data_IF_573097604665
#
_entry.id   IF_573097604665
#
_cell.length_a   1.000
_cell.length_b   1.000
_cell.length_c   1.000
_cell.angle_alpha   90.00
_cell.angle_beta   90.00
_cell.angle_gamma   90.00
#
_symmetry.space_group_name_H-M   'P 1'
#
loop_
_entity.id
_entity.type
_entity.pdbx_description
1 polymer ?
#
# COMPACT_ATOMS: atom_id res chain seq x y z
N UNK A 1 -31.11 10.55 -12.40
CA UNK A 1 -30.69 9.53 -11.54
C UNK A 1 -29.97 7.92 -11.88
N UNK A 2 -30.91 7.69 -12.55
CA UNK A 2 -30.65 6.08 -12.82
C UNK A 2 -29.41 5.96 -13.99
N UNK A 3 -28.66 6.77 -14.93
CA UNK A 3 -27.33 6.43 -15.50
C UNK A 3 -26.40 6.62 -14.93
N UNK A 4 -26.45 7.42 -13.82
CA UNK A 4 -24.89 7.47 -12.88
C UNK A 4 -24.33 6.49 -12.17
N UNK A 5 -26.06 5.66 -11.73
CA UNK A 5 -25.46 4.22 -10.82
C UNK A 5 -24.72 3.14 -11.33
N UNK A 6 -25.08 2.92 -13.35
CA UNK A 6 -24.98 2.05 -13.76
C UNK A 6 -23.25 2.13 -14.24
N UNK A 7 -22.99 3.34 -14.74
CA UNK A 7 -21.53 3.29 -14.97
C UNK A 7 -20.44 3.08 -13.49
N UNK A 8 -21.10 3.27 -12.64
CA UNK A 8 -20.73 3.40 -11.23
C UNK A 8 -20.05 1.57 -10.76
N UNK A 9 -20.97 0.85 -11.14
CA UNK A 9 -21.18 -0.81 -11.05
C UNK A 9 -20.00 -1.18 -11.87
N UNK A 10 -20.26 -0.94 -13.38
CA UNK A 10 -18.82 -0.89 -14.28
C UNK A 10 -17.96 -0.96 -14.00
N UNK A 11 -17.66 0.48 -13.57
CA UNK A 11 -15.81 0.28 -13.20
C UNK A 11 -15.34 0.31 -11.49
N UNK A 12 -16.44 -0.31 -10.94
CA UNK A 12 -15.80 -0.93 -9.76
C UNK A 12 -16.11 -3.36 -10.34
N UNK A 13 -16.83 -3.37 -11.23
CA UNK A 13 -16.35 -5.00 -11.67
C UNK A 13 -15.70 -5.13 -12.53
N UNK A 14 -15.30 -3.79 -13.84
CA UNK A 14 -13.51 -3.72 -14.21
C UNK A 14 -12.42 -3.76 -13.35
N UNK A 15 -12.82 -3.12 -12.14
CA UNK A 15 -11.97 -3.37 -11.20
C UNK A 15 -11.71 -4.70 -10.23
N UNK A 16 -12.55 -5.23 -9.96
CA UNK A 16 -12.70 -6.79 -9.40
C UNK A 16 -12.59 -7.69 -10.52
N UNK A 17 -12.31 -7.33 -11.36
CA UNK A 17 -11.61 -8.21 -12.83
C UNK A 17 -10.53 -8.37 -12.39
N UNK A 18 -9.72 -6.86 -12.27
CA UNK A 18 -8.09 -7.18 -12.16
C UNK A 18 -7.60 -8.04 -10.74
N UNK A 19 -8.72 -7.76 -9.91
CA UNK A 19 -8.21 -8.89 -8.36
C UNK A 19 -8.40 -10.35 -9.20
N UNK A 20 -9.96 -10.88 -9.31
CA UNK A 20 -10.51 -11.46 -9.90
C UNK A 20 -9.27 -12.27 -11.30
N UNK A 21 -8.92 -11.21 -12.09
CA UNK A 21 -7.71 -12.29 -12.88
C UNK A 21 -6.80 -12.34 -12.15
N UNK A 22 -6.01 -11.76 -11.43
CA UNK A 22 -5.01 -11.92 -10.35
C UNK A 22 -5.16 -13.65 -9.80
N UNK A 23 -6.53 -13.52 -9.34
CA UNK A 23 -6.90 -14.82 -8.77
C UNK A 23 -6.90 -16.27 -9.63
N UNK A 24 -7.22 -15.84 -10.86
CA UNK A 24 -7.21 -17.24 -12.24
C UNK A 24 -5.66 -16.95 -12.71
N UNK A 25 -5.08 -16.19 -12.73
CA UNK A 25 -3.61 -16.27 -13.55
C UNK A 25 -2.58 -17.57 -12.36
N UNK A 26 -2.75 -17.36 -11.33
CA UNK A 26 -2.03 -18.38 -10.16
C UNK A 26 -2.32 -19.61 -9.89
N UNK A 27 -3.51 -19.83 -10.99
CA UNK A 27 -3.86 -21.73 -10.67
C UNK A 27 -3.51 -22.64 -11.91
N UNK A 28 -2.45 -22.53 -12.48
CA UNK A 28 -2.32 -23.95 -13.27
C UNK A 28 -2.73 -23.65 -14.72
N UNK A 29 -1.99 -24.03 -15.91
CA UNK A 29 -1.93 -24.04 -16.85
C UNK A 29 -2.57 -24.95 -17.84
N UNK A 30 -3.15 -24.41 -18.65
CA UNK A 30 -3.64 -25.07 -19.71
C UNK A 30 -3.35 -24.58 -21.45
N UNK A 31 -2.55 -24.94 -22.07
CA UNK A 31 -2.44 -24.04 -23.37
C UNK A 31 -3.94 -24.15 -23.76
N UNK A 32 -4.74 -23.23 -24.74
CA UNK A 32 -5.64 -23.36 -26.07
C UNK A 32 -5.05 -22.65 -26.87
N UNK A 33 -4.81 -22.49 -28.25
CA UNK A 33 -4.36 -21.57 -29.09
C UNK A 33 -4.95 -20.79 -29.60
N UNK A 34 -4.73 -19.72 -30.34
CA UNK A 34 -5.75 -18.57 -30.76
C UNK A 34 -5.90 -18.44 -32.07
N UNK A 35 -7.14 -18.88 -32.01
CA UNK A 35 -7.63 -18.90 -33.66
C UNK A 35 -6.85 -17.80 -34.39
N UNK A 36 -6.63 -17.82 -35.97
CA UNK A 36 -5.95 -16.76 -36.81
C UNK A 36 -7.60 -16.33 -37.48
N UNK A 37 -6.70 -14.66 -37.27
CA UNK A 37 -7.84 -13.56 -38.57
C UNK A 37 -6.69 -13.10 -38.92
N UNK A 38 -6.90 -13.14 -40.25
CA UNK A 38 -6.16 -12.25 -41.41
C UNK A 38 -6.25 -10.76 -41.49
N UNK A 39 -5.26 -10.44 -42.16
CA UNK A 39 -5.41 -9.25 -43.36
C UNK A 39 -3.95 -8.29 -43.75
N UNK A 40 -3.19 -8.50 -44.60
CA UNK A 40 -2.88 -7.42 -45.45
C UNK A 40 -2.14 -6.42 -45.46
N UNK A 41 -0.75 -5.97 -45.49
CA UNK A 41 -0.28 -6.20 -46.59
C UNK A 41 0.07 -4.62 -46.89
N UNK A 42 1.52 -4.06 -47.06
CA UNK A 42 1.79 -3.36 -47.47
C UNK A 42 3.03 -2.88 -48.31
N UNK A 43 3.83 -3.46 -49.03
CA UNK A 43 5.63 -3.23 -49.31
C UNK A 43 5.73 -1.92 -49.16
N UNK A 44 7.03 -0.82 -49.32
CA UNK A 44 7.77 -0.82 -50.37
C UNK A 44 9.47 -0.36 -50.04
N UNK A 45 10.35 -1.11 -50.01
CA UNK A 45 11.49 -0.87 -51.21
C UNK A 45 12.43 0.28 -50.50
N UNK A 46 13.87 -0.04 -49.87
CA UNK A 46 15.03 -0.98 -50.42
C UNK A 46 15.75 0.49 -51.27
N UNK A 47 17.20 0.21 -51.50
CA UNK A 47 18.20 0.58 -52.02
C UNK A 47 18.86 1.71 -51.54
N UNK A 48 20.25 1.83 -51.20
CA UNK A 48 21.51 0.84 -50.91
C UNK A 48 22.65 2.20 -51.90
N UNK A 49 24.16 2.24 -51.23
CA UNK A 49 24.93 2.67 -51.42
C UNK A 49 25.32 4.17 -51.71
N UNK A 50 26.63 3.94 -51.12
CA UNK A 50 28.13 3.71 -51.22
C UNK A 50 29.16 4.38 -51.64
N UNK A 51 30.36 4.15 -50.75
CA UNK A 51 31.51 4.45 -51.45
C UNK A 51 32.02 5.84 -51.22
N UNK A 52 33.40 6.06 -51.10
CA UNK A 52 34.60 6.14 -50.41
C UNK A 52 35.51 6.72 -50.75
N UNK A 53 36.63 7.16 -49.84
CA UNK A 53 37.95 7.85 -49.76
C UNK A 53 38.06 9.37 -50.72
N UNK A 54 39.14 9.82 -50.27
CA UNK A 54 40.22 10.32 -50.75
C UNK A 54 41.04 11.27 -50.10
N UNK A 55 42.64 10.66 -49.98
CA UNK A 55 43.45 10.91 -49.11
C UNK A 55 43.90 12.14 -49.69
N UNK A 56 45.04 13.43 -48.12
CA UNK A 56 46.04 13.97 -48.73
C UNK A 56 47.13 13.87 -47.83
N UNK A 57 48.19 13.77 -48.50
CA UNK A 57 49.64 13.37 -47.47
C UNK A 57 50.34 15.00 -46.83
N UNK A 58 50.88 15.16 -45.67
CA UNK A 58 51.91 16.61 -46.68
C UNK A 58 53.15 16.14 -45.27
N UNK A 59 54.45 15.97 -46.11
CA UNK A 59 55.55 15.68 -45.28
C UNK A 59 55.56 16.61 -43.90
N UNK A 60 56.56 15.91 -42.53
CA UNK A 60 57.74 15.80 -42.68
C UNK A 60 58.80 16.49 -41.46
N UNK A 61 59.35 16.49 -40.54
CA UNK A 61 60.04 17.38 -39.68
C UNK A 61 60.84 15.87 -38.24
N UNK A 62 61.84 15.26 -38.84
CA UNK A 62 62.66 14.98 -38.13
C UNK A 62 63.44 15.48 -36.56
N UNK A 63 62.58 14.98 -35.63
CA UNK A 63 63.15 15.14 -33.85
C UNK A 63 63.85 13.73 -33.34
N UNK A 64 64.70 13.96 -33.13
CA UNK A 64 65.63 13.29 -31.99
C UNK A 64 64.92 12.26 -30.87
N UNK A 65 65.63 10.86 -31.51
CA UNK A 65 65.79 9.65 -29.90
C UNK A 65 66.20 9.65 -29.09
N UNK A 66 65.05 9.87 -28.25
CA UNK A 66 65.69 9.68 -26.79
C UNK A 66 64.94 7.83 -26.20
N UNK A 67 65.91 7.20 -26.07
CA UNK A 67 65.46 5.97 -25.85
C UNK A 67 65.19 5.88 -23.82
N UNK A 68 63.75 5.96 -24.07
CA UNK A 68 63.95 5.81 -22.21
C UNK A 68 63.75 3.76 -22.58
N UNK A 69 63.92 3.29 -21.56
CA UNK A 69 63.51 1.96 -21.43
C UNK A 69 62.77 2.02 -20.67
N UNK A 70 61.53 1.41 -21.32
CA UNK A 70 59.81 0.80 -20.98
C UNK A 70 59.91 -0.42 -19.98
N UNK A 71 60.28 -0.40 -18.59
CA UNK A 71 60.11 -1.78 -18.10
C UNK A 71 58.83 -2.58 -18.47
N UNK A 72 58.94 -3.54 -18.98
CA UNK A 72 57.34 -4.56 -19.26
C UNK A 72 56.70 -4.66 -17.57
N UNK A 73 55.71 -3.79 -17.44
CA UNK A 73 55.11 -4.03 -16.08
C UNK A 73 54.10 -4.91 -17.01
N UNK A 74 54.81 -6.47 -16.69
CA UNK A 74 53.96 -7.66 -16.40
C UNK A 74 52.38 -7.29 -15.99
N UNK A 75 51.23 -7.07 -16.99
CA UNK A 75 50.14 -6.67 -16.99
C UNK A 75 49.56 -7.86 -15.81
N UNK A 76 49.73 -7.19 -14.42
CA UNK A 76 48.01 -7.54 -13.38
C UNK A 76 47.38 -8.32 -14.07
N UNK A 77 46.74 -9.74 -14.21
CA UNK A 77 45.74 -9.97 -14.71
C UNK A 77 44.60 -9.92 -13.17
N UNK A 78 43.75 -9.24 -14.12
CA UNK A 78 42.54 -8.32 -13.35
C UNK A 78 42.13 -9.62 -12.51
N UNK A 79 41.61 -9.67 -11.40
CA UNK A 79 40.89 -10.65 -10.48
C UNK A 79 40.07 -11.10 -10.83
N UNK A 80 39.84 -12.42 -11.34
CA UNK A 80 38.71 -13.03 -12.07
C UNK A 80 37.76 -12.39 -11.25
N UNK A 81 36.32 -12.57 -11.59
CA UNK A 81 35.46 -11.38 -10.87
C UNK A 81 35.10 -12.55 -9.71
N UNK A 82 35.37 -12.05 -8.61
CA UNK A 82 34.44 -13.31 -6.98
C UNK A 82 33.60 -13.61 -7.50
N UNK A 83 32.98 -14.35 -7.48
CA UNK A 83 31.10 -14.46 -7.88
C UNK A 83 30.65 -14.23 -6.00
N UNK A 84 30.35 -12.76 -5.64
CA UNK A 84 29.82 -13.05 -4.65
C UNK A 84 29.16 -14.09 -4.27
N UNK A 85 29.66 -14.87 -2.61
CA UNK A 85 28.83 -15.73 -2.20
C UNK A 85 27.52 -15.54 -1.73
N UNK A 86 26.05 -15.74 -1.54
CA UNK A 86 24.89 -15.51 -1.25
C UNK A 86 25.01 -15.44 0.05
N UNK A 87 25.55 -17.06 0.63
CA UNK A 87 25.41 -17.17 1.54
C UNK A 87 26.63 -16.36 2.68
N UNK A 88 26.67 -16.42 4.08
CA UNK A 88 28.06 -16.74 4.95
C UNK A 88 28.19 -18.27 5.22
N UNK A 89 26.39 -18.46 5.17
CA UNK A 89 27.06 -19.95 6.03
C UNK A 89 25.35 -20.50 5.90
N UNK A 90 25.18 -21.53 6.57
CA UNK A 90 23.72 -22.49 6.71
C UNK A 90 23.49 -23.30 5.58
N UNK A 91 22.45 -24.02 6.06
CA UNK A 91 21.86 -25.25 4.60
C UNK A 91 20.10 -25.02 4.48
N UNK A 92 19.87 -23.27 4.94
CA UNK A 92 18.34 -23.24 4.89
C UNK A 92 17.20 -24.07 5.32
N UNK A 93 18.07 -24.90 6.72
CA UNK A 93 16.97 -25.37 7.53
C UNK A 93 16.37 -24.53 8.71
N UNK A 94 15.62 -24.63 9.57
CA UNK A 94 14.93 -24.43 10.41
C UNK A 94 15.94 -24.45 11.83
N UNK A 95 17.35 -25.89 11.51
CA UNK A 95 18.02 -25.39 13.20
C UNK A 95 19.07 -24.94 12.01
N UNK A 96 19.55 -24.15 10.75
CA UNK A 96 20.59 -24.15 10.20
C UNK A 96 20.52 -23.04 8.85
N UNK A 97 20.15 -21.90 9.45
CA UNK A 97 19.65 -21.38 7.86
C UNK A 97 20.61 -20.75 7.16
N UNK A 98 20.21 -20.28 5.99
CA UNK A 98 21.16 -19.41 5.40
C UNK A 98 21.24 -18.13 5.97
N UNK A 99 22.35 -17.40 6.47
CA UNK A 99 22.90 -16.50 6.79
C UNK A 99 23.21 -15.10 5.78
N UNK A 100 22.97 -14.28 6.09
CA UNK A 100 23.19 -12.98 5.75
C UNK A 100 23.78 -11.84 6.25
N UNK A 101 24.80 -10.95 5.86
CA UNK A 101 25.58 -10.14 6.83
C UNK A 101 26.08 -9.08 6.25
N UNK A 102 25.87 -9.20 4.63
CA UNK A 102 26.50 -8.17 3.68
C UNK A 102 25.30 -7.22 3.31
N UNK A 103 25.51 -6.56 2.78
CA UNK A 103 24.61 -5.38 1.85
C UNK A 103 25.05 -5.98 0.34
N UNK A 104 26.15 -6.78 -0.06
CA UNK A 104 26.43 -7.63 -0.98
C UNK A 104 25.54 -9.14 -1.18
N UNK A 105 25.78 -9.40 -0.28
CA UNK A 105 24.96 -10.97 0.03
C UNK A 105 23.16 -10.58 -0.18
N UNK A 106 23.20 -9.32 0.26
CA UNK A 106 21.45 -8.95 0.22
C UNK A 106 21.35 -8.93 -1.57
N UNK A 107 22.10 -8.30 -1.88
CA UNK A 107 21.57 -7.86 -3.38
C UNK A 107 21.83 -9.39 -4.11
N UNK A 108 23.10 -10.00 -3.81
CA UNK A 108 22.91 -11.16 -4.61
C UNK A 108 21.96 -11.94 -4.01
N UNK A 109 21.52 -12.28 -3.25
CA UNK A 109 20.04 -12.82 -2.50
C UNK A 109 19.21 -12.58 -3.51
N UNK A 110 18.72 -10.97 -4.07
CA UNK A 110 17.47 -10.48 -4.37
C UNK A 110 17.92 -10.75 -5.68
N UNK A 111 18.84 -10.76 -6.37
CA UNK A 111 19.30 -11.15 -8.29
C UNK A 111 19.14 -12.80 -8.02
N UNK A 112 19.26 -13.49 -7.11
CA UNK A 112 18.65 -15.07 -7.07
C UNK A 112 17.30 -15.64 -6.70
N UNK A 113 16.54 -14.74 -6.31
CA UNK A 113 15.03 -14.99 -6.53
C UNK A 113 14.60 -14.02 -7.86
N UNK A 114 14.98 -12.83 -8.13
CA UNK A 114 14.80 -12.34 -9.30
C UNK A 114 15.23 -13.17 -11.00
N UNK A 115 15.70 -14.16 -10.67
CA UNK A 115 16.11 -15.64 -11.38
C UNK A 115 15.69 -16.88 -11.70
N UNK A 116 14.22 -16.70 -10.48
CA UNK A 116 13.47 -17.64 -9.96
C UNK A 116 13.95 -18.99 -9.25
N UNK A 117 14.94 -18.71 -8.39
CA UNK A 117 15.12 -19.23 -6.77
C UNK A 117 14.30 -18.67 -6.23
N UNK A 118 12.96 -19.61 -6.17
CA UNK A 118 11.89 -19.09 -4.78
C UNK A 118 12.12 -19.21 -3.43
N UNK A 119 12.97 -19.63 -3.07
CA UNK A 119 13.51 -20.55 -1.76
C UNK A 119 12.05 -20.70 -0.78
N UNK A 120 11.16 -22.09 -1.44
CA UNK A 120 10.07 -22.07 -0.73
C UNK A 120 10.69 -23.19 0.10
N UNK A 121 9.88 -22.75 1.65
CA UNK A 121 10.13 -23.72 2.50
C UNK A 121 11.96 -23.48 3.23
N UNK A 122 12.02 -22.86 2.50
CA UNK A 122 13.86 -22.12 3.30
C UNK A 122 14.04 -21.31 3.98
N UNK A 123 14.31 -21.22 5.43
CA UNK A 123 14.88 -20.26 6.12
C UNK A 123 16.01 -19.12 6.16
N UNK A 124 16.16 -17.88 5.74
CA UNK A 124 17.00 -17.43 5.69
C UNK A 124 16.94 -16.22 6.66
N UNK A 125 17.97 -15.72 7.65
CA UNK A 125 18.52 -15.08 8.85
C UNK A 125 19.68 -13.82 8.41
N UNK A 126 19.11 -12.53 8.87
CA UNK A 126 19.85 -11.47 9.24
C UNK A 126 21.06 -11.76 10.12
N UNK A 127 22.38 -11.76 10.14
CA UNK A 127 23.57 -12.20 11.36
C UNK A 127 23.88 -10.71 11.89
N UNK A 128 23.84 -9.41 10.40
CA UNK A 128 23.93 -8.12 10.94
C UNK A 128 23.09 -7.47 10.70
N UNK A 129 22.97 -5.77 10.89
CA UNK A 129 22.77 -4.80 10.38
C UNK A 129 22.83 -4.83 8.51
N UNK A 130 22.11 -4.54 8.19
CA UNK A 130 22.38 -4.29 6.09
C UNK A 130 21.97 -2.51 6.00
N UNK A 131 23.51 -1.98 5.40
CA UNK A 131 23.42 -0.41 5.03
C UNK A 131 22.72 -0.91 3.84
N UNK A 132 21.93 -0.37 3.00
CA UNK A 132 21.64 -0.41 1.35
C UNK A 132 22.30 1.15 0.64
N UNK A 133 22.38 2.28 1.75
CA UNK A 133 22.47 3.52 1.23
C UNK A 133 23.40 3.54 -0.09
N UNK A 134 24.37 2.76 -0.61
CA UNK A 134 25.33 3.08 -1.82
C UNK A 134 24.62 2.58 -2.95
N UNK A 135 23.57 2.55 -2.87
CA UNK A 135 23.27 2.06 -4.17
C UNK A 135 21.45 1.89 -4.27
N UNK A 136 21.10 2.65 -5.45
CA UNK A 136 19.53 2.01 -5.98
C UNK A 136 18.94 0.27 -5.64
N UNK A 137 18.06 0.21 -4.78
CA UNK A 137 17.57 -1.38 -4.65
C UNK A 137 17.10 -1.89 -5.66
N UNK A 138 16.76 -2.80 -5.85
CA UNK A 138 16.43 -3.76 -6.53
C UNK A 138 15.67 -4.99 -5.64
N UNK A 139 14.12 -5.17 -5.64
CA UNK A 139 13.38 -5.55 -4.74
C UNK A 139 14.03 -7.24 -4.98
N UNK A 140 13.19 -7.87 -3.63
CA UNK A 140 13.66 -9.11 -3.61
C UNK A 140 11.87 -10.05 -4.13
N UNK A 141 12.70 -10.54 -5.17
CA UNK A 141 11.19 -10.66 -6.18
C UNK A 141 10.34 -9.76 -6.38
N UNK A 142 9.73 -10.58 -7.44
CA UNK A 142 9.31 -9.30 -8.65
C UNK A 142 7.75 -10.02 -9.08
N UNK A 143 6.68 -8.38 -8.53
CA UNK A 143 5.85 -8.75 -9.63
C UNK A 143 5.21 -7.53 -10.09
N UNK A 144 4.63 -8.10 -11.67
CA UNK A 144 4.13 -6.58 -12.26
C UNK A 144 2.70 -7.47 -12.90
N UNK A 145 1.89 -6.85 -13.02
CA UNK A 145 0.65 -7.41 -13.75
C UNK A 145 0.93 -7.27 -15.55
N UNK A 146 0.74 -8.71 -15.74
CA UNK A 146 0.81 -9.01 -17.49
C UNK A 146 1.87 -9.59 -17.54
N UNK A 147 2.95 -9.86 -15.94
CA UNK A 147 4.18 -11.12 -16.70
C UNK A 147 4.20 -11.69 -15.09
N UNK A 148 4.93 -12.74 -15.64
CA UNK A 148 5.62 -13.43 -15.16
C UNK A 148 6.09 -12.67 -13.70
N UNK A 149 5.45 -13.25 -12.52
CA UNK A 149 5.94 -13.36 -11.09
C UNK A 149 7.26 -14.16 -11.16
N UNK A 150 8.04 -13.75 -10.14
CA UNK A 150 8.87 -14.47 -9.49
C UNK A 150 9.12 -14.07 -7.67
N UNK A 151 7.97 -14.95 -6.89
CA UNK A 151 7.60 -13.82 -5.52
C UNK A 151 8.72 -14.50 -4.67
N UNK A 152 9.09 -14.16 -3.81
CA UNK A 152 10.73 -15.78 -2.80
C UNK A 152 8.78 -15.58 -1.83
N UNK A 153 9.24 -17.28 -1.94
CA UNK A 153 8.58 -18.25 -0.66
C UNK A 153 8.93 -18.61 0.12
N UNK A 154 10.14 -18.44 0.32
CA UNK A 154 10.60 -18.87 1.52
C UNK A 154 10.56 -17.96 2.93
N UNK A 155 10.99 -18.23 4.38
CA UNK A 155 10.88 -17.64 5.36
C UNK A 155 12.62 -16.74 5.66
N UNK A 156 11.73 -15.31 5.79
CA UNK A 156 12.75 -14.40 5.76
C UNK A 156 12.70 -13.66 7.35
N UNK A 157 13.74 -14.08 8.31
CA UNK A 157 14.13 -13.65 9.59
C UNK A 157 15.25 -12.67 9.85
N UNK A 158 14.44 -11.55 10.03
CA UNK A 158 15.24 -10.28 10.24
C UNK A 158 16.33 -10.53 11.70
N UNK A 159 16.10 -11.63 12.33
CA UNK A 159 16.42 -11.35 13.95
C UNK A 159 16.54 -9.93 14.61
N UNK A 160 15.99 -9.47 14.61
CA UNK A 160 16.09 -8.17 15.16
C UNK A 160 17.04 -7.36 14.44
N UNK A 161 17.21 -7.10 13.27
CA UNK A 161 18.35 -6.46 12.71
C UNK A 161 17.90 -5.45 11.74
N UNK A 162 18.80 -4.44 11.12
CA UNK A 162 18.08 -3.38 10.60
C UNK A 162 18.39 -3.55 9.24
N UNK A 163 18.06 -2.81 8.80
CA UNK A 163 17.74 -2.55 7.42
C UNK A 163 18.24 -1.17 6.90
N UNK A 164 18.77 -0.64 6.91
CA UNK A 164 19.03 1.21 6.56
C UNK A 164 19.23 1.34 5.13
N UNK A 165 18.72 3.00 5.03
CA UNK A 165 19.01 3.59 3.29
C UNK A 165 18.56 2.60 2.38
N UNK A 166 17.21 1.77 2.39
CA UNK A 166 16.64 1.32 1.26
C UNK A 166 16.09 2.34 0.51
N UNK A 167 16.64 2.39 -0.96
CA UNK A 167 15.95 3.34 -1.94
C UNK A 167 16.00 2.84 -3.15
N UNK A 168 14.71 2.70 -2.86
CA UNK A 168 13.64 2.12 -4.20
C UNK A 168 13.18 3.53 -5.30
N UNK A 169 13.42 3.70 -6.87
CA UNK A 169 13.17 4.27 -7.54
C UNK A 169 12.73 3.41 -9.06
N UNK A 170 11.67 2.61 -8.80
CA UNK A 170 11.21 2.25 -9.74
C UNK A 170 9.78 2.83 -10.63
N UNK A 171 9.74 3.90 -11.28
CA UNK A 171 8.04 4.30 -11.65
C UNK A 171 7.69 3.44 -12.70
N UNK A 172 8.50 2.91 -13.50
CA UNK A 172 7.84 2.02 -14.22
C UNK A 172 7.86 0.56 -14.30
N UNK A 173 6.80 0.35 -12.95
CA UNK A 173 5.76 -1.23 -13.46
C UNK A 173 6.15 -2.54 -12.76
N UNK A 174 6.27 -1.74 -11.16
CA UNK A 174 6.34 -3.36 -10.40
C UNK A 174 5.96 -3.30 -9.12
N UNK A 175 5.42 -4.17 -8.06
CA UNK A 175 5.18 -4.07 -6.68
C UNK A 175 6.84 -3.23 -6.24
N UNK A 176 7.06 -2.22 -5.53
CA UNK A 176 8.19 -2.26 -4.79
C UNK A 176 8.39 -2.27 -3.07
N UNK A 177 9.30 -2.40 -2.65
CA UNK A 177 9.59 -2.42 -1.03
C UNK A 177 11.13 -3.12 -1.14
N UNK A 178 11.12 -3.40 -0.20
CA UNK A 178 12.17 -5.06 0.22
C UNK A 178 12.24 -5.82 -0.67
N UNK A 179 10.64 -6.30 -0.36
CA UNK A 179 10.38 -7.22 -1.00
C UNK A 179 9.53 -6.70 -2.14
N UNK A 180 9.65 -7.14 -3.90
CA UNK A 180 8.71 -6.86 -4.63
C UNK A 180 7.49 -7.62 -4.37
N UNK A 181 7.43 -9.00 -4.02
CA UNK A 181 6.34 -9.74 -4.28
C UNK A 181 6.74 -11.16 -3.45
N UNK A 182 5.83 -11.37 -2.10
CA UNK A 182 5.56 -12.38 -1.44
C UNK A 182 4.34 -13.27 -1.92
N UNK A 183 4.90 -14.53 -1.82
CA UNK A 183 3.70 -15.75 -2.26
C UNK A 183 3.98 -17.13 -0.78
N UNK A 184 3.12 -16.95 -0.14
CA UNK A 184 3.42 -18.24 1.14
C UNK A 184 4.17 -17.97 1.93
N UNK A 185 5.02 -16.46 1.52
CA UNK A 185 5.98 -16.38 2.62
C UNK A 185 6.04 -16.28 4.09
N UNK A 186 6.93 -15.75 4.99
CA UNK A 186 7.20 -14.96 5.82
C UNK A 186 8.00 -14.33 5.86
N UNK A 187 8.05 -13.12 6.58
CA UNK A 187 8.79 -12.06 6.73
C UNK A 187 8.59 -11.74 8.55
N UNK A 188 10.10 -11.96 9.60
CA UNK A 188 9.83 -12.00 10.54
C UNK A 188 10.64 -11.08 11.35
N UNK A 189 10.21 -10.28 11.98
CA UNK A 189 11.64 -9.40 13.19
C UNK A 189 12.85 -8.44 12.09
N UNK A 190 11.70 -8.01 11.72
CA UNK A 190 12.79 -6.55 10.52
C UNK A 190 12.75 -5.48 10.79
N UNK A 191 13.94 -4.59 10.74
CA UNK A 191 14.04 -3.39 10.69
C UNK A 191 13.75 -3.00 9.54
N UNK A 192 13.40 -1.95 9.03
CA UNK A 192 13.84 -1.12 8.02
C UNK A 192 13.70 0.31 8.62
N UNK A 193 14.91 1.07 8.17
CA UNK A 193 15.09 2.59 8.93
C UNK A 193 15.37 3.39 7.58
N UNK A 194 14.71 4.71 7.48
CA UNK A 194 14.88 5.73 6.51
C UNK A 194 14.74 4.94 4.91
N UNK A 195 13.17 4.29 4.65
CA UNK A 195 13.12 3.84 3.70
C UNK A 195 12.51 5.32 2.47
N UNK A 196 12.88 5.13 1.37
CA UNK A 196 12.90 6.28 0.43
C UNK A 196 12.24 5.12 -0.96
N UNK A 197 11.02 4.90 -0.70
CA UNK A 197 10.01 3.88 -2.02
C UNK A 197 9.22 4.51 -2.60
N UNK A 198 9.73 4.68 -4.63
CA UNK A 198 8.91 5.20 -5.23
C UNK A 198 8.41 4.04 -5.94
N UNK A 199 7.46 3.40 -5.89
CA UNK A 199 6.82 2.16 -7.28
C UNK A 199 6.03 2.69 -8.20
N UNK A 200 5.37 2.08 -9.12
CA UNK A 200 4.70 2.15 -10.29
C UNK A 200 3.32 2.43 -9.42
N UNK A 201 3.02 0.96 -9.52
CA UNK A 201 1.08 0.63 -9.06
C UNK A 201 1.43 0.45 -7.73
N UNK A 202 1.86 -0.78 -6.77
CA UNK A 202 2.11 -1.21 -5.67
C UNK A 202 3.02 -0.66 -5.31
N UNK A 203 2.92 -0.45 -3.98
CA UNK A 203 4.33 0.40 -3.01
C UNK A 203 4.36 0.18 -1.14
N UNK A 204 5.41 -0.36 -0.65
CA UNK A 204 5.54 -0.40 0.64
C UNK A 204 6.86 -0.71 1.07
N UNK A 205 7.56 -0.14 2.34
CA UNK A 205 8.73 -0.10 2.32
C UNK A 205 9.31 -1.94 2.90
N UNK A 206 8.53 -2.71 3.14
CA UNK A 206 8.93 -4.11 3.61
C UNK A 206 8.27 -4.73 2.22
N UNK A 207 6.60 -4.57 1.30
CA UNK A 207 6.69 -5.43 0.07
C UNK A 207 5.58 -4.68 -0.45
N UNK A 208 5.88 -4.89 -1.93
CA UNK A 208 4.77 -4.00 -3.00
C UNK A 208 3.54 -5.10 -3.00
N UNK A 209 3.59 -6.41 -3.09
CA UNK A 209 2.83 -7.25 -3.00
C UNK A 209 2.99 -8.47 -1.91
N UNK A 210 1.68 -8.80 -1.27
CA UNK A 210 1.99 -10.02 -0.33
C UNK A 210 0.72 -10.78 -0.91
N UNK A 211 0.84 -12.00 -1.46
CA UNK A 211 -0.02 -13.35 -1.15
C UNK A 211 -0.28 -14.27 0.02
N UNK A 212 -0.74 -14.89 0.67
CA UNK A 212 -1.42 -16.17 1.49
C UNK A 212 0.11 -16.07 2.23
N UNK A 213 0.60 -14.60 2.46
CA UNK A 213 1.78 -14.40 3.07
C UNK A 213 1.53 -14.03 5.09
N UNK A 214 2.67 -14.19 5.54
CA UNK A 214 2.94 -13.96 6.91
C UNK A 214 3.79 -12.58 6.99
N UNK A 215 3.49 -11.51 7.92
CA UNK A 215 4.49 -10.73 8.27
C UNK A 215 4.05 -10.07 10.15
N UNK A 216 5.55 -10.43 10.28
CA UNK A 216 5.29 -10.28 11.69
C UNK A 216 6.39 -10.05 12.50
N UNK A 217 6.13 -8.91 13.97
CA UNK A 217 6.95 -8.13 14.57
C UNK A 217 8.36 -7.25 13.38
N UNK A 218 7.92 -6.09 12.33
CA UNK A 218 8.30 -5.34 11.68
C UNK A 218 7.93 -3.96 12.00
N UNK A 219 9.06 -3.75 11.80
CA UNK A 219 8.27 -1.67 11.80
C UNK A 219 9.83 -1.47 10.76
N UNK A 220 9.23 -0.50 10.24
CA UNK A 220 9.62 0.56 8.71
C UNK A 220 9.24 2.15 9.40
N UNK A 221 10.45 2.99 8.88
CA UNK A 221 10.13 4.35 8.68
C UNK A 221 10.47 5.05 7.94
N UNK A 222 9.98 6.07 7.04
CA UNK A 222 10.33 6.84 5.62
C UNK A 222 9.18 7.35 5.01
N UNK A 223 9.97 7.21 3.64
CA UNK A 223 8.57 7.75 2.26
C UNK A 223 8.11 6.98 1.75
N UNK A 224 7.04 6.55 1.15
CA UNK A 224 6.76 5.54 0.38
C UNK A 224 5.31 6.62 -0.68
N UNK A 225 5.95 6.42 -1.85
CA UNK A 225 4.89 7.24 -3.24
C UNK A 225 5.02 5.51 -3.89
N UNK A 226 3.41 6.20 -4.58
CA UNK A 226 3.19 5.39 -5.67
C UNK A 226 1.72 5.62 -6.64
N UNK A 227 1.39 4.84 -7.43
CA UNK A 227 0.33 4.73 -8.14
C UNK A 227 -1.20 4.50 -7.08
N UNK A 228 -1.49 3.09 -7.35
CA UNK A 228 -2.54 2.47 -6.50
C UNK A 228 -1.89 1.21 -5.56
N UNK A 229 -2.45 1.54 -4.43
CA UNK A 229 -2.10 0.19 -3.38
C UNK A 229 -1.10 0.73 -2.88
N UNK A 230 -0.84 2.24 -2.44
CA UNK A 230 0.40 2.54 -1.71
C UNK A 230 -0.37 2.41 -0.44
N UNK A 231 0.87 1.47 0.98
CA UNK A 231 0.78 1.27 1.95
C UNK A 231 2.02 1.55 2.79
N UNK A 232 2.28 2.23 4.18
CA UNK A 232 3.37 2.34 4.17
C UNK A 232 4.56 1.04 4.61
N UNK A 233 3.93 -0.34 4.86
CA UNK A 233 4.75 -1.42 5.23
C UNK A 233 4.38 -2.34 3.84
N UNK A 234 3.05 -2.38 3.27
CA UNK A 234 2.77 -3.45 1.69
C UNK A 234 1.79 -2.54 1.28
N UNK A 235 1.94 -2.84 0.06
CA UNK A 235 1.18 -1.96 -1.35
C UNK A 235 -0.01 -2.76 -1.11
N UNK A 236 -0.32 -4.01 -1.58
CA UNK A 236 -1.55 -4.72 -2.08
C UNK A 236 -1.03 -5.85 -1.08
N UNK A 237 -2.29 -6.45 -0.26
CA UNK A 237 -1.94 -8.02 0.32
C UNK A 237 -3.60 -8.75 -0.17
N UNK A 238 -3.28 -10.19 -0.09
CA UNK A 238 -4.36 -10.67 -0.47
C UNK A 238 -4.33 -11.73 0.49
N UNK A 239 -5.39 -12.71 0.62
CA UNK A 239 -5.37 -14.24 1.71
C UNK A 239 -4.07 -14.27 3.16
N UNK A 240 -3.89 -12.66 3.25
CA UNK A 240 -2.68 -12.57 4.27
C UNK A 240 -2.79 -12.69 6.07
N UNK A 241 -1.67 -12.28 6.63
CA UNK A 241 -1.86 -12.06 8.39
C UNK A 241 -1.04 -11.33 8.24
N UNK A 242 -1.25 -10.11 9.17
CA UNK A 242 -0.16 -9.38 9.84
C UNK A 242 -0.33 -8.86 10.82
N UNK A 243 0.79 -8.80 11.84
CA UNK A 243 1.01 -8.99 13.15
C UNK A 243 2.20 -7.76 13.59
N UNK A 244 1.59 -7.33 14.64
CA UNK A 244 2.63 -6.32 15.70
C UNK A 244 3.50 -5.25 14.40
N UNK A 245 3.07 -4.99 13.93
CA UNK A 245 3.32 -3.98 12.77
C UNK A 245 3.65 -2.67 13.00
N UNK A 246 4.71 -1.82 12.84
CA UNK A 246 4.57 -0.22 12.96
C UNK A 246 5.29 0.57 12.15
N UNK A 247 4.64 1.43 11.62
CA UNK A 247 5.07 2.37 10.18
C UNK A 247 4.91 4.17 11.32
N UNK A 248 6.33 4.51 10.72
CA UNK A 248 6.13 5.79 11.17
C UNK A 248 6.63 6.64 9.77
N UNK A 249 5.66 7.51 9.55
CA UNK A 249 6.10 8.39 7.82
C UNK A 249 5.30 9.04 7.25
N UNK A 250 5.96 8.91 5.62
CA UNK A 250 4.76 9.53 4.78
C UNK A 250 4.33 8.65 3.36
N UNK A 251 3.26 8.68 3.63
CA UNK A 251 2.42 7.54 2.44
C UNK A 251 2.13 8.38 1.49
N UNK A 252 2.37 8.70 0.36
CA UNK A 252 1.40 9.30 -0.83
C UNK A 252 1.13 8.01 -2.47
N UNK A 253 -0.12 8.40 -2.34
CA UNK A 253 -0.62 7.46 -3.52
C UNK A 253 -1.13 8.70 -4.25
N UNK A 254 -0.77 8.62 -5.68
CA UNK A 254 -1.19 9.32 -6.81
C UNK A 254 -2.70 8.91 -7.39
N UNK A 255 -2.91 7.31 -7.25
CA UNK A 255 -4.26 6.71 -7.37
C UNK A 255 -5.09 6.72 -6.57
N UNK A 256 -5.30 5.36 -6.04
CA UNK A 256 -6.51 4.45 -5.22
C UNK A 256 -5.80 4.15 -4.03
N UNK A 257 -6.50 3.76 -2.68
CA UNK A 257 -5.82 3.00 -1.85
C UNK A 257 -4.64 3.28 -1.75
N UNK A 258 -4.69 4.73 -0.51
CA UNK A 258 -3.43 5.11 0.17
C UNK A 258 -4.01 4.85 1.29
N UNK A 259 -2.91 3.36 2.10
CA UNK A 259 -2.92 3.05 3.78
C UNK A 259 -1.69 3.79 4.53
N UNK A 260 -1.42 3.94 5.73
CA UNK A 260 -0.39 3.80 6.37
C UNK A 260 0.45 2.71 7.13
N UNK A 261 -0.62 1.43 6.78
CA UNK A 261 0.44 0.38 6.98
C UNK A 261 -0.06 -0.50 5.51
N UNK A 262 -1.31 -0.60 5.07
CA UNK A 262 -1.33 -1.29 3.81
C UNK A 262 -2.09 -1.04 2.68
N UNK A 263 -2.23 -0.69 1.76
CA UNK A 263 -2.46 0.18 0.72
C UNK A 263 -3.96 -0.40 0.41
N UNK A 264 -3.73 -1.45 -0.11
CA UNK A 264 -5.70 -2.57 -0.67
C UNK A 264 -5.24 -3.87 0.50
N UNK A 265 -5.91 -3.87 0.99
CA UNK A 265 -6.38 -5.76 1.62
C UNK A 265 -7.50 -6.51 1.41
N UNK A 266 -7.40 -7.77 0.85
CA UNK A 266 -7.84 -8.81 0.63
C UNK A 266 -7.95 -10.10 1.29
N UNK A 267 -9.56 -10.44 1.98
CA UNK A 267 -9.63 -11.54 2.79
C UNK A 267 -8.18 -11.56 3.33
N UNK A 268 -7.88 -10.64 3.97
CA UNK A 268 -6.34 -10.33 4.88
C UNK A 268 -6.44 -9.48 6.21
N UNK A 269 -6.04 -10.26 7.33
CA UNK A 269 -5.90 -9.64 8.93
C UNK A 269 -5.04 -8.85 9.08
N UNK A 270 -5.21 -7.42 9.42
CA UNK A 270 -4.06 -6.62 9.91
C UNK A 270 -4.80 -6.56 11.75
N UNK A 271 -3.77 -7.12 12.39
CA UNK A 271 -4.02 -6.64 13.73
C UNK A 271 -2.56 -6.54 14.63
N UNK A 272 -2.48 -5.85 15.84
CA UNK A 272 -1.85 -5.15 16.70
C UNK A 272 -0.51 -4.13 15.84
N UNK A 273 -1.11 -2.98 15.14
CA UNK A 273 -0.74 -2.03 14.00
C UNK A 273 -0.85 -0.74 14.61
N UNK A 274 0.65 -0.46 15.34
CA UNK A 274 0.79 1.59 15.12
C UNK A 274 1.00 2.05 13.48
N UNK A 275 0.24 3.11 13.63
CA UNK A 275 0.91 4.24 12.30
C UNK A 275 0.84 5.69 13.04
N UNK A 276 1.69 6.22 12.72
CA UNK A 276 2.13 7.55 12.82
C UNK A 276 2.67 8.37 11.56
N UNK A 277 2.33 9.61 11.40
CA UNK A 277 2.68 10.49 10.58
C UNK A 277 1.60 10.96 9.23
N UNK A 278 2.18 11.33 7.90
CA UNK A 278 1.07 11.52 6.79
C UNK A 278 0.61 10.92 5.77
N UNK A 279 -0.50 10.52 5.57
CA UNK A 279 -1.22 9.63 4.70
C UNK A 279 -2.10 10.49 3.64
N UNK A 280 -1.42 10.57 2.57
CA UNK A 280 -2.31 11.70 1.31
C UNK A 280 -2.38 10.66 0.37
N UNK A 281 -3.81 10.60 -0.36
CA UNK A 281 -4.35 9.96 -1.47
C UNK A 281 -5.31 10.76 -2.46
N UNK A 282 -5.68 10.44 -3.54
CA UNK A 282 -6.92 10.62 -4.20
C UNK A 282 -8.65 9.85 -3.43
N UNK A 283 -8.38 8.88 -3.83
CA UNK A 283 -9.35 7.79 -3.20
C UNK A 283 -8.89 6.71 -2.32
N UNK A 284 -10.14 6.66 -1.71
CA UNK A 284 -9.44 5.53 -0.27
C UNK A 284 -8.46 5.46 0.34
N UNK A 285 -8.98 6.70 1.09
CA UNK A 285 -7.16 7.12 1.96
C UNK A 285 -7.61 6.41 3.59
N UNK A 286 -6.90 5.70 3.99
CA UNK A 286 -6.81 5.29 5.68
C UNK A 286 -5.72 5.83 6.19
N UNK A 287 -5.67 5.97 7.45
CA UNK A 287 -4.74 5.76 8.34
C UNK A 287 -3.92 4.56 8.48
N UNK A 288 -4.32 3.68 8.43
CA UNK A 288 -3.90 1.85 8.49
C UNK A 288 -4.08 1.43 6.95
N UNK A 289 -5.67 1.58 6.32
CA UNK A 289 -5.34 0.97 5.27
C UNK A 289 -6.39 1.85 4.58
N UNK A 290 -6.22 1.57 2.73
CA UNK A 290 -7.20 2.10 1.88
C UNK A 290 -8.27 1.97 1.30
N UNK A 291 -8.23 0.63 1.33
CA UNK A 291 -9.31 -0.40 0.85
C UNK A 291 -9.16 -1.91 1.81
N UNK A 292 -10.44 -2.43 2.26
CA UNK A 292 -10.15 -3.57 2.81
C UNK A 292 -11.78 -4.12 2.11
N UNK A 293 -11.12 -5.59 1.71
CA UNK A 293 -12.17 -6.17 0.99
C UNK A 293 -12.37 -7.65 1.52
N UNK A 294 -13.46 -8.11 2.62
CA UNK A 294 -13.53 -9.10 3.24
C UNK A 294 -12.45 -9.59 4.25
N UNK A 295 -12.28 -8.33 4.66
CA UNK A 295 -10.62 -8.60 5.66
C UNK A 295 -11.15 -8.24 7.28
N UNK A 296 -10.13 -7.79 8.06
CA UNK A 296 -10.50 -7.06 9.57
C UNK A 296 -9.13 -6.25 9.73
N UNK A 297 -9.07 -5.66 10.66
CA UNK A 297 -8.06 -4.86 11.58
C UNK A 297 -8.83 -4.37 12.79
N UNK A 298 -8.02 -5.14 13.43
CA UNK A 298 -8.01 -5.16 15.10
C UNK A 298 -6.95 -4.88 15.34
N UNK A 299 -7.33 -4.29 16.87
CA UNK A 299 -6.31 -3.66 17.88
C UNK A 299 -5.19 -2.98 17.38
N UNK A 300 -5.70 -2.33 16.80
CA UNK A 300 -4.65 -1.15 16.02
C UNK A 300 -4.87 0.40 16.37
N UNK A 301 -3.53 0.78 16.42
CA UNK A 301 -3.76 2.52 16.80
C UNK A 301 -3.19 3.84 15.59
N UNK A 302 -3.94 4.33 15.05
CA UNK A 302 -3.29 5.55 14.59
C UNK A 302 -3.29 6.92 15.33
N UNK A 303 -2.15 7.47 15.93
CA UNK A 303 -1.60 7.91 16.75
C UNK A 303 -1.04 9.40 16.49
N UNK A 304 -1.27 10.36 16.03
CA UNK A 304 -0.58 11.71 15.67
C UNK A 304 -0.25 11.32 14.10
N UNK A 305 -1.58 11.43 13.47
CA UNK A 305 -1.53 10.73 11.92
C UNK A 305 -2.58 11.84 11.12
N UNK A 306 -1.93 12.47 10.61
CA UNK A 306 -3.15 13.36 9.59
C UNK A 306 -3.33 12.50 8.17
N UNK A 307 -4.07 12.62 7.99
CA UNK A 307 -4.43 11.53 6.55
C UNK A 307 -5.50 12.44 5.54
N UNK A 308 -5.09 13.42 4.42
CA UNK A 308 -5.87 13.57 3.14
C UNK A 308 -6.15 12.84 2.12
N UNK A 309 -6.99 13.61 1.83
CA UNK A 309 -7.72 12.56 0.80
C UNK A 309 -8.78 13.74 -0.08
N UNK A 310 -9.58 13.13 -1.37
CA UNK A 310 -10.61 13.83 -2.21
C UNK A 310 -11.56 12.91 -2.15
N UNK A 311 -11.29 11.09 -2.28
CA UNK A 311 -12.67 10.68 -1.63
C UNK A 311 -12.26 9.70 -1.15
N UNK A 312 -13.58 9.35 -0.09
CA UNK A 312 -13.66 7.95 0.86
C UNK A 312 -12.34 8.14 1.37
N UNK A 313 -11.98 9.08 2.42
CA UNK A 313 -11.56 9.54 3.40
C UNK A 313 -11.56 8.92 4.85
N UNK A 314 -10.66 7.77 5.42
CA UNK A 314 -11.11 7.53 6.54
C UNK A 314 -9.84 7.43 7.48
N UNK A 315 -10.04 8.06 9.25
CA UNK A 315 -8.97 8.46 9.51
C UNK A 315 -8.22 6.87 10.18
N UNK A 316 -8.69 5.49 9.29
CA UNK A 316 -7.91 4.44 9.92
C UNK A 316 -8.35 3.71 8.00
N UNK A 317 -9.38 4.02 8.21
CA UNK A 317 -9.61 2.65 6.68
C UNK A 317 -10.34 3.73 5.45
N UNK A 318 -10.09 4.10 4.47
CA UNK A 318 -10.24 4.79 3.34
C UNK A 318 -12.25 3.70 2.92
N UNK A 319 -11.63 2.31 2.43
CA UNK A 319 -13.38 2.48 2.25
C UNK A 319 -13.34 0.52 2.88
N UNK A 320 -14.45 0.29 3.12
CA UNK A 320 -15.24 -1.61 3.41
C UNK A 320 -15.80 -1.75 2.37
N UNK A 321 -15.53 -2.64 1.43
CA UNK A 321 -16.41 -3.51 0.91
C UNK A 321 -16.37 -5.18 0.77
N UNK A 322 -17.75 -5.06 0.69
CA UNK A 322 -18.65 -6.57 0.83
C UNK A 322 -18.77 -6.82 2.29
N UNK A 323 -17.86 -7.05 2.68
CA UNK A 323 -17.73 -7.36 4.33
C UNK A 323 -16.20 -6.81 4.88
N UNK A 324 -16.69 -5.94 6.10
CA UNK A 324 -15.13 -5.99 6.86
C UNK A 324 -15.55 -5.62 8.19
N UNK A 325 -14.34 -6.24 8.72
CA UNK A 325 -14.38 -6.21 10.80
C UNK A 325 -13.55 -5.24 10.96
N UNK A 326 -13.73 -4.16 12.05
CA UNK A 326 -12.79 -3.28 12.56
C UNK A 326 -13.33 -3.57 13.68
N UNK A 327 -12.05 -4.04 14.72
CA UNK A 327 -12.39 -4.05 16.63
C UNK A 327 -11.51 -3.56 17.56
N UNK A 328 -11.84 -3.18 18.02
CA UNK A 328 -11.04 -2.46 18.85
C UNK A 328 -10.26 -1.49 18.39
N UNK A 329 -10.45 -0.85 17.81
CA UNK A 329 -9.64 0.58 17.26
C UNK A 329 -9.39 1.46 17.34
N UNK A 330 -8.45 2.56 17.75
CA UNK A 330 -8.23 4.11 18.24
C UNK A 330 -7.56 4.79 16.83
N UNK A 331 -8.20 5.72 16.62
CA UNK A 331 -7.54 6.84 15.85
C UNK A 331 -7.42 8.49 16.72
N UNK A 332 -6.06 8.70 16.66
CA UNK A 332 -6.16 9.99 17.12
C UNK A 332 -5.36 10.63 16.06
N UNK A 333 -5.62 11.99 15.57
CA UNK A 333 -5.36 12.59 14.87
C UNK A 333 -6.44 13.50 14.29
N UNK A 334 -5.63 13.87 12.49
CA UNK A 334 -6.52 14.63 12.11
C UNK A 334 -7.13 13.95 10.50
N UNK A 335 -8.25 14.20 10.22
CA UNK A 335 -8.95 13.68 8.70
C UNK A 335 -9.36 14.77 8.48
N UNK A 336 -8.73 15.13 6.78
CA UNK A 336 -9.37 15.68 5.92
C UNK A 336 -9.73 15.33 4.63
N UNK A 337 -11.18 15.32 4.25
CA UNK A 337 -11.28 15.16 2.61
C UNK A 337 -12.02 15.80 2.67
N UNK A 338 -12.78 15.58 1.00
CA UNK A 338 -13.81 16.39 0.36
C UNK A 338 -14.91 15.94 -0.11
N UNK A 339 -14.94 14.52 0.11
CA UNK A 339 -16.24 13.39 -0.22
C UNK A 339 -16.04 12.36 0.37
N UNK A 340 -17.14 12.01 1.39
CA UNK A 340 -17.25 10.76 2.27
C UNK A 340 -16.18 11.03 3.44
N UNK A 341 -15.71 11.65 4.33
CA UNK A 341 -14.94 11.73 5.21
C UNK A 341 -15.76 11.16 6.31
N UNK A 342 -14.95 10.31 7.22
CA UNK A 342 -15.02 9.19 8.11
C UNK A 342 -13.62 9.58 9.05
N UNK A 343 -13.70 9.43 10.69
CA UNK A 343 -12.99 9.55 11.25
C UNK A 343 -12.41 8.18 11.33
N UNK A 344 -13.11 7.50 11.35
CA UNK A 344 -12.48 6.11 10.93
C UNK A 344 -12.50 5.43 9.94
N UNK A 345 -13.99 5.28 9.19
CA UNK A 345 -14.07 4.52 7.79
C UNK A 345 -14.54 6.39 6.58
N UNK A 346 -14.07 6.11 5.51
CA UNK A 346 -14.45 7.12 4.54
C UNK A 346 -16.26 6.26 4.39
N UNK A 347 -16.25 5.07 3.84
CA UNK A 347 -16.92 4.90 3.22
C UNK A 347 -17.39 3.19 3.28
N UNK A 348 -18.61 2.80 4.08
CA UNK A 348 -19.10 1.34 4.40
C UNK A 348 -19.87 0.94 3.44
N UNK A 349 -19.75 -0.15 2.63
CA UNK A 349 -20.36 -0.92 1.95
C UNK A 349 -21.23 -2.17 2.63
N UNK A 350 -20.93 -2.76 3.67
CA UNK A 350 -21.49 -4.19 4.79
C UNK A 350 -20.07 -3.88 5.22
N UNK A 351 -20.49 -3.95 7.14
CA UNK A 351 -19.50 -3.96 7.80
C UNK A 351 -19.60 -4.14 9.43
N UNK A 352 -19.03 -4.86 10.07
CA UNK A 352 -18.95 -4.75 11.58
C UNK A 352 -17.86 -3.92 12.09
N UNK A 353 -18.34 -2.87 12.99
CA UNK A 353 -17.45 -1.91 13.70
C UNK A 353 -17.80 -2.35 15.47
N UNK A 354 -16.55 -2.32 16.06
CA UNK A 354 -17.03 -2.45 17.29
C UNK A 354 -16.02 -2.22 18.18
N UNK A 355 -16.13 -1.52 19.63
CA UNK A 355 -15.23 -1.08 20.16
C UNK A 355 -14.03 0.14 19.73
N UNK A 356 -14.73 1.00 18.85
CA UNK A 356 -13.75 1.72 18.52
C UNK A 356 -13.61 3.18 18.64
N UNK A 357 -12.71 3.89 18.90
CA UNK A 357 -12.52 6.08 19.39
C UNK A 357 -12.37 6.12 18.19
N UNK A 358 -12.12 7.14 17.87
CA UNK A 358 -11.80 8.45 17.34
C UNK A 358 -11.65 9.50 18.13
N UNK A 359 -10.75 10.41 18.67
CA UNK A 359 -10.08 11.35 18.93
C UNK A 359 -9.09 12.31 17.99
N UNK A 360 -9.42 14.08 18.02
CA UNK A 360 -8.48 14.89 17.06
C UNK A 360 -9.20 15.95 16.42
N UNK A 361 -9.91 15.92 15.14
CA UNK A 361 -10.54 16.44 14.25
C UNK A 361 -10.78 15.96 12.95
N UNK A 362 -12.04 15.72 12.25
CA UNK A 362 -12.92 15.07 11.39
C UNK A 362 -13.54 16.13 10.61
N UNK A 363 -12.74 17.13 9.05
CA UNK A 363 -12.71 17.85 8.60
C UNK A 363 -13.21 17.82 7.18
N UNK A 364 -14.06 17.37 7.20
CA UNK A 364 -14.82 17.28 5.57
C UNK A 364 -15.94 18.15 5.23
N UNK A 365 -15.73 17.84 3.43
CA UNK A 365 -16.87 18.54 3.02
C UNK A 365 -18.30 18.42 2.36
N UNK A 366 -18.21 16.99 1.99
CA UNK A 366 -19.40 16.48 1.63
C UNK A 366 -20.15 15.11 2.25
N UNK A 367 -20.58 14.99 3.36
CA UNK A 367 -20.87 13.62 4.23
C UNK A 367 -19.84 13.13 5.08
N UNK A 368 -19.56 14.55 6.15
CA UNK A 368 -18.70 14.15 7.07
C UNK A 368 -19.03 13.39 7.97
N UNK A 369 -18.72 12.31 8.86
CA UNK A 369 -18.91 11.52 10.08
C UNK A 369 -18.01 11.12 11.17
N UNK A 370 -18.16 11.48 12.34
CA UNK A 370 -17.26 10.99 13.73
C UNK A 370 -16.80 9.38 13.03
N UNK A 371 -17.49 8.52 12.84
CA UNK A 371 -17.08 6.77 12.73
C UNK A 371 -17.12 6.98 11.07
N UNK A 372 -17.84 7.85 10.27
CA UNK A 372 -18.22 6.87 8.54
C UNK A 372 -18.83 8.34 8.28
N UNK A 373 -18.13 8.32 6.64
CA UNK A 373 -18.64 9.29 6.04
C UNK A 373 -19.77 9.26 5.02
N UNK A 374 -19.64 7.74 4.82
CA UNK A 374 -20.84 6.68 4.59
C UNK A 374 -21.13 5.70 4.94
N UNK A 375 -22.72 4.82 5.26
CA UNK A 375 -22.43 3.96 6.03
C UNK A 375 -23.89 3.53 4.54
N UNK A 376 -24.00 2.39 4.13
CA UNK A 376 -24.51 1.64 3.25
C UNK A 376 -25.83 0.68 3.82
N UNK A 377 -24.53 -0.33 4.62
CA UNK A 377 -25.52 -1.41 5.27
C UNK A 377 -24.01 -1.75 6.76
N UNK A 378 -24.65 -2.83 7.69
CA UNK A 378 -23.97 -3.18 8.78
C UNK A 378 -24.22 -3.32 10.07
N UNK A 379 -23.24 -3.27 11.38
CA UNK A 379 -23.73 -2.72 12.41
C UNK A 379 -22.40 -2.21 13.15
N UNK A 380 -22.30 -1.26 13.41
CA UNK A 380 -21.41 -0.80 14.52
C UNK A 380 -21.75 -0.66 16.07
N UNK A 381 -21.40 -1.10 16.44
CA UNK A 381 -21.31 -1.14 18.26
C UNK A 381 -20.64 -0.27 19.35
N UNK A 382 -20.79 0.26 19.78
CA UNK A 382 -19.91 1.13 21.23
C UNK A 382 -18.82 1.44 20.80
N UNK A 383 -19.34 2.64 19.37
CA UNK A 383 -18.17 2.99 18.88
C UNK A 383 -18.38 4.69 19.48
N UNK A 384 -16.97 5.28 20.01
CA UNK A 384 -17.16 6.52 20.64
C UNK A 384 -16.39 7.52 19.84
N UNK A 385 -16.85 8.88 19.70
CA UNK A 385 -16.21 10.00 19.19
C UNK A 385 -15.91 11.12 19.79
N UNK A 386 -14.91 11.33 20.11
CA UNK A 386 -14.49 12.65 20.92
C UNK A 386 -14.05 13.21 20.12
N UNK A 387 -13.83 13.44 18.64
CA UNK A 387 -13.52 14.38 17.88
C UNK A 387 -14.22 15.46 17.77
N UNK A 388 -14.05 16.91 17.08
CA UNK A 388 -14.47 17.81 16.52
C UNK A 388 -14.53 17.46 15.05
N UNK A 389 -15.76 17.34 14.73
CA UNK A 389 -16.68 16.73 13.03
C UNK A 389 -17.07 17.71 13.10
N UNK A 390 -16.51 18.44 11.31
CA UNK A 390 -17.05 19.64 10.87
C UNK A 390 -16.89 19.39 9.46
N UNK A 391 -18.00 19.97 8.36
CA UNK A 391 -18.21 20.06 7.33
C UNK A 391 -19.19 20.90 6.62
N UNK A 392 -19.43 20.60 5.26
CA UNK A 392 -19.75 21.69 4.41
C UNK A 392 -21.82 21.30 4.52
N UNK A 393 -21.76 19.90 4.23
CA UNK A 393 -23.14 18.91 4.24
C UNK A 393 -23.24 17.52 4.36
N UNK A 394 -24.34 17.51 4.73
CA UNK A 394 -24.69 16.08 5.08
C UNK A 394 -23.15 15.43 6.84
N UNK A 395 -23.58 16.34 7.74
CA UNK A 395 -22.45 16.51 8.98
C UNK A 395 -23.04 15.61 9.65
N UNK A 396 -22.48 14.16 10.72
CA UNK A 396 -23.03 13.58 11.22
C UNK A 396 -22.02 13.14 12.30
N UNK A 397 -22.49 13.13 13.63
CA UNK A 397 -21.21 12.58 15.11
C UNK A 397 -20.65 11.20 14.88
N UNK A 398 -21.86 10.77 14.44
CA UNK A 398 -21.82 9.07 13.69
C UNK A 398 -21.45 8.63 12.50
N UNK A 399 -22.44 9.52 11.58
CA UNK A 399 -22.10 9.24 10.18
C UNK A 399 -22.74 10.48 9.05
N UNK A 400 -22.13 10.75 8.46
CA UNK A 400 -22.32 11.71 7.50
C UNK A 400 -23.75 11.23 7.03
N UNK A 401 -23.69 10.61 6.19
CA UNK A 401 -25.02 9.60 5.53
C UNK A 401 -25.21 7.96 5.79
N UNK A 402 -26.32 7.98 6.52
CA UNK A 402 -26.64 5.96 6.85
C UNK A 402 -28.11 5.62 5.89
N UNK A 403 -27.85 4.75 4.94
CA UNK A 403 -28.79 4.48 4.06
C UNK A 403 -29.64 3.32 4.84
N UNK A 404 -28.97 2.28 5.60
CA UNK A 404 -29.44 1.06 6.43
C UNK A 404 -28.66 0.57 7.26
N UNK A 405 -28.51 -0.33 7.88
CA UNK A 405 -27.97 -0.98 8.83
C UNK A 405 -28.49 -0.25 10.56
N UNK A 406 -27.14 -0.26 11.39
CA UNK A 406 -27.90 -0.37 13.28
C UNK A 406 -26.74 -0.09 13.53
N UNK A 407 -26.62 1.41 14.34
CA UNK A 407 -25.76 1.73 15.29
C UNK A 407 -26.16 1.47 16.42
N UNK A 408 -25.82 0.89 17.47
CA UNK A 408 -25.83 0.51 18.93
C UNK A 408 -25.26 0.77 19.63
N UNK A 409 -24.87 1.40 20.63
CA UNK A 409 -24.55 2.02 21.75
C UNK A 409 -23.59 2.81 21.38
N UNK A 410 -23.76 3.99 20.40
CA UNK A 410 -22.67 4.76 20.02
C UNK A 410 -22.32 5.93 20.55
N UNK A 411 -21.78 6.66 21.09
CA UNK A 411 -21.23 7.56 21.72
C UNK A 411 -20.76 8.79 21.12
N UNK A 412 -21.40 10.01 20.82
CA UNK A 412 -20.67 11.51 20.52
C UNK A 412 -20.69 12.25 21.26
N UNK A 413 -19.66 12.44 21.81
CA UNK A 413 -18.73 13.23 22.91
C UNK A 413 -18.16 14.20 22.15
N UNK A 414 -17.63 14.92 21.57
CA UNK A 414 -16.69 15.89 20.45
C UNK A 414 -18.18 16.88 19.99
N UNK A 415 -17.38 18.12 19.88
CA UNK A 415 -18.90 18.40 19.26
C UNK A 415 -18.81 18.60 17.93
N UNK A 416 -19.97 19.11 16.85
CA UNK A 416 -20.44 18.40 15.36
C UNK A 416 -20.94 19.82 14.61
N UNK A 417 -20.23 20.69 14.12
CA UNK A 417 -20.38 21.81 13.40
C UNK A 417 -20.68 21.19 11.36
N UNK A 418 -21.61 22.31 11.12
CA UNK A 418 -21.67 22.13 9.69
C UNK A 418 -22.88 22.93 8.72
N UNK A 419 -22.70 23.09 7.80
CA UNK A 419 -23.71 23.63 7.11
C UNK A 419 -25.13 23.10 7.16
N UNK A 420 -25.65 22.13 6.29
CA UNK A 420 -26.49 21.92 5.98
C UNK A 420 -26.26 20.29 6.20
N UNK A 421 -27.83 20.32 6.60
CA UNK A 421 -28.23 18.76 7.09
C UNK A 421 -27.47 17.83 8.27
N UNK A 422 -27.00 18.50 9.33
CA UNK A 422 -26.04 18.57 10.30
C UNK A 422 -27.01 18.16 11.48
N UNK A 423 -26.54 16.66 11.78
CA UNK A 423 -26.79 16.08 13.20
C UNK A 423 -25.77 15.58 14.28
N UNK A 424 -26.25 15.53 15.43
CA UNK A 424 -25.95 14.70 16.44
C UNK A 424 -25.17 13.22 15.97
N UNK A 425 -25.72 12.72 15.48
CA UNK A 425 -25.50 11.04 15.14
C UNK A 425 -25.46 11.19 14.01
N UNK A 426 -26.34 11.56 12.85
CA UNK A 426 -26.85 11.25 11.59
C UNK A 426 -26.72 12.56 10.65
N UNK A 427 -26.17 12.95 9.81
CA UNK A 427 -26.53 13.79 8.41
C UNK A 427 -27.59 13.57 7.86
N UNK A 428 -27.75 12.72 7.12
CA UNK A 428 -28.56 12.25 6.75
C UNK A 428 -28.82 10.75 6.51
N UNK A 429 -30.13 10.39 7.16
CA UNK A 429 -30.98 8.95 7.32
C UNK A 429 -31.73 8.70 6.57
N UNK A 430 -31.55 7.66 5.56
CA UNK A 430 -32.67 6.44 4.80
C UNK A 430 -33.34 5.51 5.81
N UNK A 431 -33.33 4.62 5.76
CA UNK A 431 -33.91 3.12 6.47
C UNK A 431 -33.15 2.80 7.54
N UNK A 432 -31.43 3.52 8.29
CA UNK A 432 -30.68 3.04 8.80
C UNK A 432 -32.09 2.99 10.40
N UNK A 433 -30.91 2.20 11.78
CA UNK A 433 -31.34 2.18 13.18
C UNK A 433 -30.32 3.21 14.27
N UNK A 434 -30.78 3.78 15.22
CA UNK A 434 -29.87 4.60 15.59
C UNK A 434 -30.83 3.27 17.17
N UNK A 435 -29.92 2.35 18.07
CA UNK A 435 -30.49 1.96 19.24
C UNK A 435 -29.64 2.03 20.81
N UNK A 436 -29.64 2.99 21.52
CA UNK A 436 -29.38 3.08 22.44
C UNK A 436 -28.12 4.14 22.69
N UNK A 437 -27.53 5.18 21.40
CA UNK A 437 -27.21 6.14 21.04
C UNK A 437 -27.49 7.19 21.78
N UNK A 438 -26.07 7.95 22.50
CA UNK A 438 -26.22 9.24 23.02
C UNK A 438 -25.40 10.23 21.99
N UNK A 439 -25.48 11.50 22.46
CA UNK A 439 -25.09 12.71 22.16
C UNK A 439 -24.72 13.99 23.09
N UNK A 440 -23.39 14.04 23.86
CA UNK A 440 -23.27 14.60 24.61
C UNK A 440 -22.77 15.94 24.06
N UNK A 441 -22.05 16.48 22.80
CA UNK A 441 -20.81 17.16 22.62
C UNK A 441 -22.15 18.28 21.89
N UNK A 442 -21.64 19.55 21.77
CA UNK A 442 -22.94 20.64 20.80
C UNK A 442 -22.66 19.82 19.55
N UNK A 443 -24.03 20.87 19.12
CA UNK A 443 -24.15 20.62 17.28
C UNK A 443 -24.99 21.78 16.82
N UNK A 444 -24.15 22.43 15.98
CA UNK A 444 -24.39 23.87 15.38
C UNK A 444 -24.74 23.48 13.92
N UNK A 445 -25.45 24.04 13.45
CA UNK A 445 -25.95 23.65 11.99
C UNK A 445 -26.36 25.35 11.55
N UNK A 446 -26.22 26.00 10.11
CA UNK A 446 -26.11 26.74 9.42
C UNK A 446 -28.20 26.79 8.77
N UNK A 447 -28.55 25.69 7.90
CA UNK A 447 -29.59 25.61 8.14
C UNK A 447 -30.23 24.38 8.47
N UNK A 448 -30.08 23.38 7.76
CA UNK A 448 -31.14 22.16 8.76
C UNK A 448 -30.48 21.47 9.79
N UNK A 449 -30.98 21.41 10.69
CA UNK A 449 -29.98 20.77 11.79
C UNK A 449 -31.06 19.93 12.73
N UNK A 450 -30.36 19.17 13.27
CA UNK A 450 -31.10 18.23 14.19
C UNK A 450 -30.42 18.01 15.15
N UNK A 451 -30.90 17.72 16.59
CA UNK A 451 -30.34 17.15 17.87
C UNK A 451 -29.80 15.64 17.71
N UNK A 452 -30.26 15.02 16.28
CA UNK A 452 -29.57 13.29 16.60
C UNK A 452 -29.71 13.23 14.97
N UNK A 453 -30.72 13.39 14.29
CA UNK A 453 -30.70 13.85 12.63
C UNK A 453 -30.76 15.05 12.04
N UNK A 454 -30.04 15.07 11.07
CA UNK A 454 -30.08 16.77 10.64
C UNK A 454 -31.29 15.99 9.19
N UNK A 455 -31.47 15.09 8.79
CA UNK A 455 -32.51 15.17 7.19
C UNK A 455 -32.93 13.80 7.66
N UNK A 456 -34.06 13.67 7.45
CA UNK A 456 -34.97 12.18 6.93
C UNK A 456 -34.94 12.10 5.63
N UNK A 457 -34.68 11.48 4.25
CA UNK A 457 -35.12 10.54 3.50
C UNK A 457 -36.31 9.76 3.58
N UNK A 458 -38.32 10.13 3.44
CA UNK A 458 -38.56 9.38 3.27
C UNK A 458 -38.94 8.60 1.86
#
# INVERSE_FOLDING_TARGET
>A
MKTGLKRFYVSCAQKLLSVALCLSFLAGGVVLAPLTASASEDKVGMVSKGAENAEKKVAGKKAKKRVVRVRKVSARKAPRGSRVRIFAGGNGSAKRPWTIRTAAQLRAFAQSVNKGNSYAGKRIRLTSDIDLSGAVWSPIGFHKEGTASRPFKGIFDGNGRTVYGLRVSSPASGAAGLFGALDGASVLNLNIDEASVSGGTEAGALAGFAFKSEVRNCVASGQVSGGDGVGGLIGSAAKSRFDRLSFSGTVTASGSNAGGAVGLMAETVLSRVSVRGKVQGKDGVGGMAGGIIAGELRDSEGILLAVEGNKNVGGLVGSINRTGVLRKVVFDGEVSGKENTGGLVGWVESGVLTDCDVAGAVLGWERTGGVSGVWSDGTARRCVVRAFVSGTAGVGGFSGRMSKGIADRCEMQGDVEGGDAVGGLVGSMGSGKLEKCAVFGGVRGVLASGREIGKSMH
#
